data_IF_484388105853
#
_entry.id   IF_484388105853
#
_cell.length_a   1.000
_cell.length_b   1.000
_cell.length_c   1.000
_cell.angle_alpha   90.00
_cell.angle_beta   90.00
_cell.angle_gamma   90.00
#
_symmetry.space_group_name_H-M   'P 1'
#
loop_
_entity.id
_entity.type
_entity.pdbx_description
1 polymer ?
#
# COMPACT_ATOMS: atom_id res chain seq x y z
N UNK A 1 -5.69 4.98 -49.85
CA UNK A 1 -5.88 5.24 -48.65
C UNK A 1 -5.17 3.93 -48.01
N UNK A 2 -3.98 4.35 -47.36
CA UNK A 2 -3.33 3.69 -46.41
C UNK A 2 -2.41 3.81 -45.40
N UNK A 3 -3.23 2.84 -44.65
CA UNK A 3 -2.00 3.03 -43.28
C UNK A 3 -2.21 4.22 -42.21
N UNK A 4 -3.10 4.10 -41.45
CA UNK A 4 -4.13 4.83 -40.10
C UNK A 4 -3.86 3.50 -38.85
N UNK A 5 -3.71 2.20 -39.51
CA UNK A 5 -4.06 1.48 -38.07
C UNK A 5 -3.09 1.36 -37.44
N UNK A 6 -1.29 1.93 -37.58
CA UNK A 6 -0.32 1.52 -36.66
C UNK A 6 -0.21 2.38 -35.96
N UNK A 7 -0.62 3.60 -35.62
CA UNK A 7 -0.31 4.54 -34.53
C UNK A 7 -0.93 4.58 -33.29
N UNK A 8 -2.48 3.76 -33.60
CA UNK A 8 -3.66 3.30 -32.80
C UNK A 8 -3.09 2.18 -32.05
N UNK A 9 -1.90 1.46 -32.40
CA UNK A 9 -1.54 0.02 -31.62
C UNK A 9 -0.45 0.43 -30.48
N UNK A 10 0.43 1.40 -30.85
CA UNK A 10 1.49 2.24 -30.30
C UNK A 10 1.35 2.33 -29.24
N UNK A 11 0.10 3.45 -29.37
CA UNK A 11 -0.69 4.06 -28.13
C UNK A 11 -1.10 2.68 -27.05
N UNK A 12 -1.99 2.01 -27.62
CA UNK A 12 -2.72 1.39 -26.72
C UNK A 12 -1.22 0.39 -25.96
N UNK A 13 -0.35 0.09 -26.98
CA UNK A 13 1.17 -0.77 -26.05
C UNK A 13 1.41 0.65 -24.77
N UNK A 14 1.41 1.39 -24.72
CA UNK A 14 2.11 2.21 -24.09
C UNK A 14 1.55 2.39 -22.71
N UNK A 15 -0.25 2.30 -23.03
CA UNK A 15 -0.94 2.15 -21.79
C UNK A 15 -0.90 0.53 -20.98
N UNK A 16 -0.46 -0.01 -21.60
CA UNK A 16 -0.51 -1.42 -21.05
C UNK A 16 1.06 -1.81 -20.23
N UNK A 17 1.94 -1.09 -20.51
CA UNK A 17 3.12 -0.88 -19.86
C UNK A 17 3.38 0.07 -18.72
N UNK A 18 1.73 1.14 -18.54
CA UNK A 18 1.96 1.86 -16.89
C UNK A 18 1.45 0.42 -16.23
N UNK A 19 1.06 -0.68 -16.42
CA UNK A 19 0.31 -1.79 -15.74
C UNK A 19 1.95 -2.30 -14.70
N UNK A 20 3.30 -1.60 -14.62
CA UNK A 20 4.01 -2.35 -13.97
C UNK A 20 3.20 -2.31 -11.91
N UNK A 21 3.20 -3.50 -12.21
CA UNK A 21 3.22 -3.78 -10.62
C UNK A 21 3.23 -3.05 -9.68
N UNK A 22 1.72 -2.17 -9.60
CA UNK A 22 1.38 -1.58 -8.33
C UNK A 22 0.94 -2.46 -7.57
N UNK A 23 1.84 -2.86 -6.42
CA UNK A 23 0.53 -2.84 -5.11
C UNK A 23 0.49 -1.95 -4.89
N UNK A 24 -0.96 -1.57 -4.69
CA UNK A 24 -1.44 -0.06 -4.33
C UNK A 24 -1.31 0.08 -3.45
N UNK A 25 -0.57 0.86 -2.90
CA UNK A 25 -0.80 1.53 -1.42
C UNK A 25 -2.41 1.69 -1.26
N UNK A 26 -3.17 0.85 -0.65
CA UNK A 26 -4.41 1.38 0.00
C UNK A 26 -4.19 2.46 0.65
N UNK A 27 -4.79 3.62 0.74
CA UNK A 27 -4.88 4.29 1.51
C UNK A 27 -5.29 4.26 2.99
N UNK A 28 -4.93 5.22 3.73
CA UNK A 28 -5.44 5.21 5.43
C UNK A 28 -6.87 5.29 5.73
N UNK A 29 -7.61 6.30 5.18
CA UNK A 29 -8.93 5.70 5.10
C UNK A 29 -9.74 5.39 4.09
N UNK A 30 -9.49 4.28 3.57
CA UNK A 30 -10.05 3.04 2.49
C UNK A 30 -10.24 1.79 3.69
N UNK A 31 -11.03 0.71 3.52
CA UNK A 31 -10.97 -0.28 4.02
C UNK A 31 -10.18 -1.34 3.45
N UNK A 32 -9.68 -2.26 4.47
CA UNK A 32 -8.55 -2.85 4.43
C UNK A 32 -9.42 -4.71 3.95
N UNK A 33 -9.48 -5.05 2.91
CA UNK A 33 -9.96 -6.09 2.35
C UNK A 33 -10.05 -7.50 2.88
N UNK A 34 -8.95 -7.53 3.64
CA UNK A 34 -8.67 -8.60 4.19
C UNK A 34 -9.04 -9.07 6.09
N UNK A 35 -9.52 -7.46 6.42
CA UNK A 35 -9.27 -7.17 7.50
C UNK A 35 -10.50 -6.49 8.74
N UNK A 36 -11.21 -7.65 9.66
CA UNK A 36 -12.34 -6.89 10.19
C UNK A 36 -11.89 -5.24 10.96
N UNK A 37 -13.29 -4.54 10.37
CA UNK A 37 -13.42 -3.06 10.68
C UNK A 37 -12.26 -2.68 12.05
N UNK A 38 -13.24 -3.42 13.20
CA UNK A 38 -11.89 -3.14 14.30
C UNK A 38 -10.85 -3.25 14.54
N UNK A 39 -9.95 -4.53 13.68
CA UNK A 39 -8.68 -4.51 13.50
C UNK A 39 -8.03 -3.56 12.72
N UNK A 40 -8.54 -3.51 11.74
CA UNK A 40 -8.00 -2.50 10.94
C UNK A 40 -7.73 -0.99 11.58
N UNK A 41 -8.94 -0.44 12.04
CA UNK A 41 -8.55 0.73 12.82
C UNK A 41 -8.11 0.87 14.47
N UNK A 42 -7.26 -0.68 14.95
CA UNK A 42 -6.52 -0.89 16.09
C UNK A 42 -4.80 -1.12 15.21
N UNK A 43 -4.92 -1.32 13.61
CA UNK A 43 -3.71 -1.20 13.16
C UNK A 43 -3.81 0.02 12.65
N UNK A 44 -4.42 0.53 12.27
CA UNK A 44 -4.21 2.09 11.80
C UNK A 44 -3.56 3.53 12.98
N UNK A 45 -4.44 3.13 14.31
CA UNK A 45 -3.89 3.49 15.31
C UNK A 45 -2.54 3.19 15.91
N UNK A 46 -1.73 1.73 15.91
CA UNK A 46 -0.43 1.70 15.67
C UNK A 46 0.31 2.30 14.60
N UNK A 47 -0.19 2.46 13.43
CA UNK A 47 0.20 2.54 12.68
C UNK A 47 0.72 4.34 13.09
N UNK A 48 -0.09 4.95 13.11
CA UNK A 48 0.17 6.67 13.82
C UNK A 48 1.03 6.85 14.54
N UNK A 49 0.79 5.85 15.46
CA UNK A 49 1.59 5.84 16.67
C UNK A 49 3.12 5.35 16.45
N UNK A 50 3.56 4.58 15.30
CA UNK A 50 4.97 4.46 14.80
C UNK A 50 5.49 4.96 13.81
N UNK A 51 4.75 6.54 13.24
CA UNK A 51 4.64 7.33 12.26
C UNK A 51 5.50 8.70 12.83
N UNK A 52 4.88 8.69 14.55
CA UNK A 52 5.42 10.13 15.09
C UNK A 52 4.19 10.82 14.96
N UNK A 53 2.68 10.32 15.46
CA UNK A 53 2.11 11.32 15.18
C UNK A 53 2.09 12.35 16.25
N UNK A 54 2.41 12.24 16.94
CA UNK A 54 2.93 13.50 18.37
C UNK A 54 3.98 14.48 17.70
N UNK A 55 5.03 13.54 16.68
CA UNK A 55 5.79 14.69 15.83
C UNK A 55 5.24 15.00 14.65
N UNK A 56 3.85 15.35 14.28
CA UNK A 56 3.71 15.84 13.11
C UNK A 56 3.99 14.85 11.95
N UNK A 57 4.10 13.54 12.09
CA UNK A 57 3.53 12.47 11.04
C UNK A 57 2.78 11.85 10.87
N UNK A 58 1.24 11.59 9.84
CA UNK A 58 0.58 10.45 9.99
C UNK A 58 1.10 8.98 8.76
N UNK A 59 0.17 8.10 9.97
CA UNK A 59 0.17 7.13 8.64
C UNK A 59 -1.12 7.32 7.60
N UNK A 60 -0.48 6.99 6.36
CA UNK A 60 -1.51 7.68 5.27
C UNK A 60 -1.69 6.47 3.97
N UNK A 61 -0.69 5.27 3.90
CA UNK A 61 -1.01 4.58 3.28
C UNK A 61 -0.32 3.03 3.43
N UNK A 62 -1.23 1.97 3.25
CA UNK A 62 -0.61 0.46 3.49
C UNK A 62 0.14 -0.25 2.12
N UNK A 63 1.35 -1.03 2.00
CA UNK A 63 0.96 -1.91 0.77
C UNK A 63 0.57 -3.61 1.81
N UNK A 64 -0.10 -4.31 1.98
CA UNK A 64 -0.13 -5.75 2.62
C UNK A 64 0.96 -6.65 2.19
N UNK A 65 0.90 -6.69 0.36
CA UNK A 65 1.61 -7.48 -0.41
C UNK A 65 3.37 -7.70 -0.25
N UNK A 66 4.17 -6.53 -0.16
CA UNK A 66 5.22 -5.91 0.19
C UNK A 66 5.43 -5.62 1.87
N UNK A 67 3.94 -5.63 2.43
CA UNK A 67 4.25 -5.51 4.07
C UNK A 67 4.85 -4.16 4.69
N UNK A 68 4.53 -3.36 3.77
CA UNK A 68 5.13 -1.51 4.15
C UNK A 68 3.98 -0.75 3.98
N UNK A 69 4.38 0.64 4.73
CA UNK A 69 3.30 1.86 4.87
C UNK A 69 3.97 2.96 5.01
N UNK A 70 3.36 3.90 4.76
CA UNK A 70 3.57 5.74 4.46
C UNK A 70 3.39 5.98 5.31
N UNK A 71 4.43 6.86 6.10
CA UNK A 71 4.04 7.97 6.71
C UNK A 71 4.15 9.26 6.27
N UNK A 72 3.65 10.04 6.21
CA UNK A 72 3.59 11.50 5.96
C UNK A 72 3.45 12.56 7.06
N UNK A 73 4.02 13.41 6.47
CA UNK A 73 4.28 15.27 7.66
C UNK A 73 2.72 15.23 7.37
N UNK A 74 2.42 15.83 8.64
CA UNK A 74 0.96 16.52 8.41
C UNK A 74 1.20 18.29 8.37
N UNK A 75 0.65 18.73 7.36
CA UNK A 75 0.54 19.82 7.12
C UNK A 75 0.75 20.33 5.53
N UNK A 76 0.75 21.32 5.02
CA UNK A 76 1.23 21.58 3.55
C UNK A 76 2.20 20.79 3.18
N UNK A 77 3.15 20.49 3.83
CA UNK A 77 4.81 19.64 3.75
C UNK A 77 4.88 18.36 3.37
N UNK A 78 4.63 17.73 2.18
CA UNK A 78 4.52 16.24 1.58
C UNK A 78 5.87 15.31 2.26
N UNK A 79 6.97 15.48 2.96
CA UNK A 79 7.80 14.67 3.63
C UNK A 79 7.34 13.87 3.76
N UNK A 80 7.64 12.28 3.29
CA UNK A 80 6.92 11.20 2.91
C UNK A 80 8.06 9.99 3.21
N UNK A 81 7.83 9.06 4.57
CA UNK A 81 9.02 7.82 4.50
C UNK A 81 7.95 6.49 4.37
N UNK A 82 8.84 5.39 3.93
CA UNK A 82 7.96 4.28 4.34
C UNK A 82 8.56 3.67 5.15
N UNK A 83 8.19 2.61 5.95
CA UNK A 83 8.33 1.50 7.26
C UNK A 83 7.89 0.00 7.09
N UNK A 84 8.06 -0.71 7.44
CA UNK A 84 7.98 -2.12 6.78
C UNK A 84 6.56 -2.66 8.23
N UNK A 85 5.82 -3.04 7.76
CA UNK A 85 4.85 -3.61 9.24
C UNK A 85 6.01 -5.14 9.94
N UNK A 86 5.59 -4.71 11.08
CA UNK A 86 6.11 -5.62 12.10
C UNK A 86 5.36 -7.63 11.57
N UNK A 87 6.80 -8.37 11.26
CA UNK A 87 6.33 -9.60 11.43
C UNK A 87 5.49 -10.27 12.12
N UNK A 88 4.41 -11.37 11.69
CA UNK A 88 3.11 -11.30 12.45
C UNK A 88 1.86 -10.69 12.08
N UNK A 89 2.15 -9.52 11.36
CA UNK A 89 0.86 -8.76 11.18
C UNK A 89 0.09 -9.24 10.17
N UNK A 90 -1.38 -9.07 10.03
CA UNK A 90 -2.46 -9.82 9.30
C UNK A 90 -1.85 -9.57 8.00
N UNK A 91 -1.85 -9.50 7.17
CA UNK A 91 -1.97 -8.98 5.65
C UNK A 91 -2.78 -9.37 4.34
N UNK A 92 -3.18 -10.34 5.10
CA UNK A 92 -4.22 -11.08 3.69
C UNK A 92 -5.24 -12.03 4.32
N UNK A 93 -5.59 -12.89 3.18
CA UNK A 93 -6.49 -14.22 3.84
C UNK A 93 -6.30 -14.41 5.55
N UNK A 94 -7.37 -15.21 6.09
CA UNK A 94 -6.82 -16.74 7.00
C UNK A 94 -5.94 -17.10 6.94
N UNK A 95 -4.87 -17.01 8.08
CA UNK A 95 -3.60 -17.17 8.18
C UNK A 95 -2.12 -16.67 7.42
N UNK A 96 -2.69 -15.84 6.97
CA UNK A 96 -1.42 -14.89 5.97
C UNK A 96 -0.91 -13.88 6.97
N UNK A 97 0.55 -13.97 6.97
CA UNK A 97 1.04 -13.10 8.26
C UNK A 97 2.34 -12.25 7.09
N UNK A 98 2.85 -11.12 7.64
CA UNK A 98 3.87 -10.35 7.37
C UNK A 98 5.19 -11.09 7.83
N UNK A 99 6.04 -11.78 6.58
CA UNK A 99 7.71 -12.31 7.33
C UNK A 99 8.26 -11.57 6.38
N UNK A 100 9.61 -10.94 6.80
CA UNK A 100 10.93 -10.19 5.83
C UNK A 100 10.16 -9.63 5.02
N UNK A 101 9.42 -8.83 5.34
CA UNK A 101 8.96 -7.82 4.13
C UNK A 101 7.87 -8.25 3.09
N UNK A 102 7.00 -9.73 3.33
CA UNK A 102 6.29 -10.19 2.31
C UNK A 102 4.69 -11.04 2.95
N UNK A 103 3.73 -10.94 2.75
CA UNK A 103 2.80 -11.57 2.67
C UNK A 103 2.93 -12.72 2.35
N UNK A 104 2.56 -13.50 3.65
CA UNK A 104 2.84 -15.01 3.55
C UNK A 104 2.33 -16.42 4.32
N UNK A 105 1.61 -17.20 4.02
CA UNK A 105 1.23 -18.19 4.70
C UNK A 105 1.50 -18.21 5.88
N UNK A 106 1.06 -18.24 7.09
CA UNK A 106 2.06 -19.24 8.07
C UNK A 106 1.77 -20.75 7.87
N UNK A 107 2.72 -21.24 7.73
CA UNK A 107 2.74 -22.83 8.03
C UNK A 107 3.03 -23.34 8.92
#
# INVERSE_FOLDING_TARGET
>A
MKLAAGVIIVALLLLILEEDISSEFIASGDDFPHMPSHDAQRLRSRLNRKCGYRRRFSFTAIDFSTCKYKCTRIGTNQDTYIRRLEDKTSCGSQGQKCQRGHCVAEV
#
